data_IF_510301610732
#
_entry.id   IF_510301610732
#
_cell.length_a   1.000
_cell.length_b   1.000
_cell.length_c   1.000
_cell.angle_alpha   90.00
_cell.angle_beta   90.00
_cell.angle_gamma   90.00
#
_symmetry.space_group_name_H-M   'P 1'
#
loop_
_entity.id
_entity.type
_entity.pdbx_description
1 polymer ?
#
# COMPACT_ATOMS: atom_id res chain seq x y z
N UNK A 1 -10.98 22.31 -1.46
CA UNK A 1 -10.59 21.24 -2.64
C UNK A 1 -9.53 21.49 -2.56
N UNK A 2 -8.70 20.38 -2.72
CA UNK A 2 -7.18 19.97 -3.25
C UNK A 2 -6.95 21.13 -4.54
N UNK A 3 -5.76 21.52 -4.69
CA UNK A 3 -5.39 22.23 -6.26
C UNK A 3 -4.84 20.47 -6.66
N UNK A 4 -5.08 21.03 -8.39
CA UNK A 4 -4.37 19.67 -8.88
C UNK A 4 -3.31 19.56 -8.70
N UNK A 5 -2.37 20.16 -9.20
CA UNK A 5 -0.73 20.33 -8.24
C UNK A 5 -0.15 19.73 -7.22
N UNK A 6 -1.24 19.89 -6.04
CA UNK A 6 -1.03 19.25 -4.89
C UNK A 6 -1.36 17.65 -5.34
N UNK A 7 -2.49 17.34 -5.58
CA UNK A 7 -2.57 16.11 -5.62
C UNK A 7 -2.07 15.38 -6.45
N UNK A 8 -1.46 15.83 -7.67
CA UNK A 8 -0.24 15.15 -8.33
C UNK A 8 1.40 15.07 -7.92
N UNK A 9 1.53 16.03 -6.76
CA UNK A 9 2.82 15.91 -5.89
C UNK A 9 2.10 14.71 -5.31
N UNK A 10 1.03 14.34 -4.64
CA UNK A 10 0.66 13.60 -3.50
C UNK A 10 0.94 12.05 -4.26
N UNK A 11 0.41 11.82 -5.57
CA UNK A 11 0.12 10.81 -6.39
C UNK A 11 2.11 10.44 -6.99
N UNK A 12 2.38 11.41 -7.29
CA UNK A 12 4.04 10.94 -7.08
C UNK A 12 4.62 10.53 -6.12
N UNK A 13 4.47 11.06 -5.39
CA UNK A 13 5.08 10.76 -3.93
C UNK A 13 4.84 9.06 -3.54
N UNK A 14 3.39 8.91 -3.63
CA UNK A 14 2.51 7.87 -2.82
C UNK A 14 3.21 6.44 -4.03
N UNK A 15 3.20 6.60 -5.53
CA UNK A 15 4.08 5.84 -6.03
C UNK A 15 5.25 5.89 -6.05
N UNK A 16 5.91 6.73 -5.35
CA UNK A 16 7.79 6.55 -5.19
C UNK A 16 7.48 5.56 -4.45
N UNK A 17 6.51 5.72 -2.66
CA UNK A 17 6.83 4.79 -1.72
C UNK A 17 6.07 3.53 -2.40
N UNK A 18 5.43 3.12 -3.26
CA UNK A 18 5.26 2.04 -3.21
C UNK A 18 6.12 1.24 -4.02
N UNK A 19 6.90 2.02 -4.98
CA UNK A 19 7.73 1.31 -5.67
C UNK A 19 8.67 0.70 -4.57
N UNK A 20 9.42 1.54 -3.56
CA UNK A 20 10.20 0.99 -2.62
C UNK A 20 9.52 -0.12 -2.02
N UNK A 21 8.36 -0.17 -1.34
CA UNK A 21 8.31 -0.97 -0.91
C UNK A 21 7.84 -2.17 -1.13
N UNK A 22 7.34 -2.52 -2.58
CA UNK A 22 7.72 -3.58 -3.84
C UNK A 22 9.34 -3.99 -4.28
N UNK A 23 10.19 -3.18 -4.52
CA UNK A 23 11.74 -3.44 -3.97
C UNK A 23 11.83 -4.61 -2.96
N UNK A 24 12.01 -3.70 -1.77
CA UNK A 24 11.69 -4.69 -0.36
C UNK A 24 10.96 -5.90 -0.30
N UNK A 25 10.04 -6.19 -0.89
CA UNK A 25 9.27 -7.04 -1.00
C UNK A 25 9.79 -8.04 -1.71
N UNK A 26 10.25 -7.70 -2.95
CA UNK A 26 11.17 -8.73 -4.07
C UNK A 26 12.28 -9.02 -3.46
N UNK A 27 13.36 -8.28 -2.78
CA UNK A 27 14.58 -8.80 -1.82
C UNK A 27 14.14 -9.64 -0.63
N UNK A 28 12.85 -9.63 -0.21
CA UNK A 28 12.73 -10.29 1.16
C UNK A 28 12.12 -11.59 0.20
N UNK A 29 11.64 -11.62 -0.96
CA UNK A 29 11.23 -13.18 -1.70
C UNK A 29 12.35 -13.83 -2.07
N UNK A 30 13.56 -13.12 -3.01
CA UNK A 30 14.30 -13.71 -3.51
C UNK A 30 15.57 -14.00 -2.71
N UNK A 31 15.34 -13.71 -1.74
CA UNK A 31 16.25 -13.47 -0.60
C UNK A 31 16.44 -14.32 0.53
N UNK A 32 15.88 -15.13 0.76
CA UNK A 32 15.38 -16.03 1.45
C UNK A 32 15.84 -15.95 2.84
N UNK A 33 15.25 -15.05 4.13
CA UNK A 33 15.23 -14.49 5.12
C UNK A 33 15.74 -14.95 5.88
N UNK A 34 17.88 -14.62 5.93
CA UNK A 34 18.45 -15.91 6.52
C UNK A 34 18.54 -15.29 8.03
N UNK A 35 17.79 -16.22 8.84
CA UNK A 35 17.58 -15.60 10.17
C UNK A 35 18.88 -16.25 10.85
N UNK A 36 19.81 -15.16 10.99
CA UNK A 36 21.41 -15.47 11.70
C UNK A 36 20.86 -15.04 13.24
N UNK A 37 20.39 -16.00 13.95
CA UNK A 37 20.64 -16.24 15.10
C UNK A 37 21.59 -16.20 15.81
N UNK A 38 22.46 -14.77 15.82
CA UNK A 38 23.69 -15.27 16.75
C UNK A 38 23.19 -14.70 18.38
N UNK A 39 22.73 -15.54 19.13
CA UNK A 39 22.61 -15.67 20.93
C UNK A 39 21.48 -15.01 21.20
N UNK A 40 21.46 -14.99 22.33
CA UNK A 40 20.28 -14.44 22.86
C UNK A 40 19.56 -12.55 22.54
N UNK A 41 20.58 -12.13 21.67
CA UNK A 41 20.51 -10.41 21.44
C UNK A 41 20.33 -10.74 19.93
N UNK A 42 18.57 -11.59 19.54
CA UNK A 42 18.36 -11.37 18.32
C UNK A 42 18.45 -10.09 17.91
N UNK A 43 19.04 -9.42 16.82
CA UNK A 43 19.03 -8.33 16.29
C UNK A 43 18.00 -8.18 15.50
N UNK A 44 16.72 -7.70 16.21
CA UNK A 44 15.27 -7.41 15.58
C UNK A 44 15.53 -5.99 14.91
N UNK A 45 16.75 -5.36 14.05
CA UNK A 45 16.83 -4.35 13.99
C UNK A 45 15.78 -4.15 12.36
N UNK A 46 15.56 -5.09 12.23
CA UNK A 46 14.80 -4.60 10.17
C UNK A 46 13.94 -5.93 10.61
N UNK A 47 13.13 -6.74 11.27
CA UNK A 47 12.16 -7.87 10.94
C UNK A 47 10.55 -6.72 10.35
N UNK A 48 10.74 -6.68 9.47
CA UNK A 48 9.48 -5.78 8.92
C UNK A 48 8.93 -6.87 8.27
N UNK A 49 7.73 -7.65 9.17
CA UNK A 49 7.54 -8.45 8.84
C UNK A 49 6.87 -8.58 7.07
N UNK A 50 6.71 -9.44 6.55
CA UNK A 50 6.19 -9.58 4.80
C UNK A 50 4.69 -9.19 4.89
N UNK A 51 4.03 -9.46 6.11
CA UNK A 51 2.88 -8.79 6.54
C UNK A 51 2.43 -7.45 6.31
N UNK A 52 3.31 -6.66 7.00
CA UNK A 52 3.50 -4.94 7.54
C UNK A 52 3.37 -4.79 6.24
N UNK A 53 4.81 -5.07 5.34
CA UNK A 53 4.89 -4.55 3.76
C UNK A 53 3.75 -4.87 2.61
N UNK A 54 3.30 -5.97 2.68
CA UNK A 54 2.07 -6.34 1.88
C UNK A 54 0.58 -5.44 2.43
N UNK A 55 0.61 -4.86 3.69
CA UNK A 55 -0.44 -3.74 4.38
C UNK A 55 -0.25 -2.53 3.56
N UNK A 56 0.74 -2.44 3.89
CA UNK A 56 1.48 -0.78 3.44
C UNK A 56 1.16 -0.77 1.93
N UNK A 57 1.67 -1.59 0.58
CA UNK A 57 1.52 -1.71 -0.53
C UNK A 57 0.43 -1.91 -0.69
N UNK A 58 -0.72 -2.72 0.17
CA UNK A 58 -2.32 -2.44 -0.34
C UNK A 58 -2.49 -1.25 0.00
N UNK A 59 -2.37 -0.44 1.18
CA UNK A 59 -2.91 1.02 1.84
C UNK A 59 -2.58 2.03 0.93
N UNK A 60 -1.15 1.98 0.31
CA UNK A 60 -1.12 2.56 -0.95
C UNK A 60 -1.50 2.40 -2.32
N UNK A 61 -1.79 1.57 -2.71
CA UNK A 61 -2.18 1.16 -3.67
C UNK A 61 -3.80 1.92 -4.04
N UNK A 62 -4.58 1.62 -2.68
CA UNK A 62 -5.85 2.46 -2.42
C UNK A 62 -5.90 3.92 -2.43
N UNK A 63 -4.84 4.72 -1.60
CA UNK A 63 -4.31 5.57 -1.67
C UNK A 63 -4.45 6.48 -3.16
N UNK A 64 -3.54 5.30 -4.07
CA UNK A 64 -3.05 6.06 -4.87
C UNK A 64 -4.78 6.10 -6.31
N UNK A 65 -5.51 5.07 -5.94
CA UNK A 65 -6.73 5.33 -6.40
C UNK A 65 -7.92 6.35 -6.24
N UNK A 66 -7.84 6.66 -4.86
CA UNK A 66 -8.34 7.82 -4.42
C UNK A 66 -8.33 9.26 -5.41
N UNK A 67 -6.69 9.15 -5.09
CA UNK A 67 -5.90 10.16 -5.49
C UNK A 67 -6.01 10.46 -7.12
N UNK A 68 -6.00 9.49 -7.73
CA UNK A 68 -6.24 9.50 -9.52
C UNK A 68 -7.57 10.04 -9.47
N UNK A 69 -8.77 9.06 -8.70
CA UNK A 69 -10.14 9.22 -8.91
C UNK A 69 -10.83 10.52 -8.54
N UNK A 70 -10.21 11.89 -7.20
CA UNK A 70 -9.66 12.66 -7.49
C UNK A 70 -9.45 13.61 -8.20
N UNK A 71 -8.41 13.56 -9.01
CA UNK A 71 -7.93 14.03 -9.87
C UNK A 71 -8.58 14.14 -11.13
N UNK A 72 -9.75 13.20 -11.44
CA UNK A 72 -10.59 12.69 -12.54
C UNK A 72 -11.21 13.12 -12.43
N UNK A 73 -12.01 13.82 -11.25
CA UNK A 73 -13.26 14.51 -10.75
C UNK A 73 -14.33 13.29 -9.98
N UNK A 74 -14.49 12.06 -10.09
CA UNK A 74 -15.06 11.89 -9.50
C UNK A 74 -15.45 10.49 -9.64
N UNK A 75 -14.84 9.34 -9.02
CA UNK A 75 -15.42 7.76 -9.59
C UNK A 75 -17.11 8.17 -8.94
N UNK A 76 -17.65 7.79 -10.00
CA UNK A 76 -19.08 7.21 -10.04
C UNK A 76 -19.59 6.89 -9.06
N UNK A 77 -20.67 6.75 -8.15
CA UNK A 77 -20.76 5.83 -7.05
C UNK A 77 -21.11 4.52 -7.16
N UNK A 78 -20.79 3.74 -6.23
CA UNK A 78 -20.93 2.29 -6.54
C UNK A 78 -22.26 2.02 -6.26
N UNK A 79 -23.26 1.72 -7.34
CA UNK A 79 -24.41 1.71 -6.90
C UNK A 79 -24.58 0.21 -6.59
N UNK A 80 -25.17 -0.09 -4.67
CA UNK A 80 -25.40 -1.28 -4.04
C UNK A 80 -26.98 -1.88 -4.27
N UNK A 81 -27.33 -2.60 -5.11
CA UNK A 81 -28.69 -2.51 -4.81
C UNK A 81 -29.03 -3.55 -3.82
N UNK A 82 -30.06 -2.93 -2.83
CA UNK A 82 -30.51 -4.05 -1.61
C UNK A 82 -31.48 -4.55 -2.19
N UNK A 83 -31.13 -6.26 -2.06
CA UNK A 83 -32.17 -7.23 -2.30
C UNK A 83 -33.45 -7.12 -0.84
N UNK A 84 -34.27 -6.93 -1.02
CA UNK A 84 -35.01 -6.96 0.51
C UNK A 84 -35.55 -8.68 0.13
N UNK A 85 -35.01 -9.48 1.09
CA UNK A 85 -35.53 -10.65 0.86
C UNK A 85 -36.77 -10.65 1.69
N UNK A 86 -37.77 -10.61 1.82
CA UNK A 86 -39.05 -10.96 1.98
C UNK A 86 -39.00 -11.94 2.83
N UNK A 87 -39.61 -12.78 3.99
CA UNK A 87 -39.66 -13.98 4.50
C UNK A 87 -40.92 -14.03 4.91
#
# INVERSE_FOLDING_TARGET
MRTKEVITADLVDAKERNTLYRNREKEMLSGGVQSYGIGPRNLARYNTDLSVIRTAIKELKQEITELESELIGGKPRRAVGVVLRDW
#
